data_IF_351957704561
#
_entry.id   IF_351957704561
#
_cell.length_a   1.000
_cell.length_b   1.000
_cell.length_c   1.000
_cell.angle_alpha   90.00
_cell.angle_beta   90.00
_cell.angle_gamma   90.00
#
_symmetry.space_group_name_H-M   'P 1'
#
loop_
_entity.id
_entity.type
_entity.pdbx_description
1 polymer ?
#
# COMPACT_ATOMS: atom_id res chain seq x y z
N UNK A 1 -7.63 -17.23 15.54
CA UNK A 1 -7.13 -16.87 14.48
C UNK A 1 -7.62 -16.86 13.03
N UNK A 2 -7.70 -16.46 12.59
CA UNK A 2 -8.28 -16.91 10.71
C UNK A 2 -7.03 -17.67 10.46
N UNK A 3 -7.50 -18.47 9.23
CA UNK A 3 -6.29 -19.12 8.38
C UNK A 3 -6.30 -18.00 7.28
N UNK A 4 -4.68 -17.46 7.19
CA UNK A 4 -4.52 -16.75 6.34
C UNK A 4 -4.06 -17.41 5.00
N UNK A 5 -4.21 -18.51 4.68
CA UNK A 5 -3.58 -19.51 3.48
C UNK A 5 -4.11 -18.71 2.23
N UNK A 6 -5.63 -18.53 1.99
CA UNK A 6 -5.97 -17.79 0.82
C UNK A 6 -6.47 -16.23 0.73
N UNK A 7 -5.01 -15.78 1.82
CA UNK A 7 -4.99 -14.15 1.29
C UNK A 7 -3.69 -13.49 0.93
N UNK A 8 -3.89 -12.94 -0.27
CA UNK A 8 -2.96 -12.36 -1.14
C UNK A 8 -2.41 -10.70 -1.29
N UNK A 9 -1.36 -10.08 -0.87
CA UNK A 9 -0.87 -8.71 -0.59
C UNK A 9 0.00 -8.58 -2.18
N UNK A 10 -0.19 -7.74 -3.21
CA UNK A 10 0.19 -7.33 -3.87
C UNK A 10 0.96 -5.84 -4.39
N UNK A 11 2.05 -5.60 -4.74
CA UNK A 11 2.32 -4.25 -5.10
C UNK A 11 2.69 -4.03 -6.20
N UNK A 12 2.83 -3.28 -7.30
CA UNK A 12 3.50 -3.11 -8.37
C UNK A 12 3.66 -1.89 -8.09
N UNK A 13 5.19 -1.44 -8.20
CA UNK A 13 5.94 -0.54 -8.50
C UNK A 13 5.79 0.15 -9.73
N UNK A 14 5.33 1.73 -10.08
CA UNK A 14 5.35 2.59 -11.28
C UNK A 14 6.45 2.94 -11.09
N UNK A 15 6.78 4.06 -9.79
CA UNK A 15 7.81 5.25 -9.88
C UNK A 15 8.36 5.36 -8.83
N UNK A 16 9.30 6.37 -8.32
CA UNK A 16 9.95 6.74 -6.83
C UNK A 16 10.54 8.06 -7.13
N UNK A 17 10.39 8.93 -6.38
CA UNK A 17 10.69 10.44 -6.64
C UNK A 17 11.55 10.27 -4.74
N UNK A 18 12.45 10.44 -4.75
CA UNK A 18 13.32 10.48 -3.10
C UNK A 18 14.31 11.53 -3.13
N UNK A 19 14.58 11.81 -1.82
CA UNK A 19 15.83 13.03 -1.22
C UNK A 19 16.08 12.26 -0.07
N UNK A 20 16.74 12.64 1.10
CA UNK A 20 17.10 12.60 2.01
C UNK A 20 16.61 11.87 2.82
N UNK A 21 15.26 12.86 2.82
CA UNK A 21 14.06 13.10 4.08
C UNK A 21 13.06 12.24 3.86
N UNK A 22 12.45 12.67 2.39
CA UNK A 22 11.58 11.48 1.68
C UNK A 22 11.61 11.12 0.78
N UNK A 23 10.47 9.78 0.51
CA UNK A 23 10.48 9.09 -0.61
C UNK A 23 8.91 9.04 -1.04
N UNK A 24 8.97 9.43 -1.86
CA UNK A 24 7.31 9.13 -2.56
C UNK A 24 7.26 8.27 -3.52
N UNK A 25 6.53 7.09 -3.36
CA UNK A 25 6.46 5.83 -4.22
C UNK A 25 4.96 5.99 -4.93
N UNK A 26 4.39 5.89 -6.43
CA UNK A 26 3.40 5.65 -6.90
C UNK A 26 3.40 4.00 -7.29
N UNK A 27 2.14 3.14 -6.84
CA UNK A 27 2.02 2.08 -6.80
C UNK A 27 0.95 1.53 -7.55
N UNK A 28 0.71 0.72 -7.79
CA UNK A 28 -0.97 -0.28 -7.53
C UNK A 28 -0.54 -1.19 -7.05
N UNK A 29 -1.41 -0.77 -5.77
CA UNK A 29 -1.74 -2.22 -4.95
C UNK A 29 -2.69 -3.31 -5.26
N UNK A 30 -2.66 -4.47 -4.93
CA UNK A 30 -3.74 -5.69 -4.53
C UNK A 30 -3.76 -6.70 -3.54
N UNK A 31 -5.24 -6.86 -3.22
CA UNK A 31 -5.34 -8.15 -1.93
C UNK A 31 -6.79 -8.90 -2.47
N UNK A 32 -6.02 -9.96 -2.70
CA UNK A 32 -7.28 -10.82 -2.59
C UNK A 32 -7.46 -11.67 -1.03
N UNK A 33 -8.75 -11.71 -0.96
CA UNK A 33 -9.30 -12.49 0.17
C UNK A 33 -10.71 -13.53 0.25
N UNK A 34 -10.48 -14.45 0.61
CA UNK A 34 -12.15 -15.23 0.63
C UNK A 34 -12.59 -14.94 -1.11
N UNK A 35 -11.64 -15.52 -1.94
CA UNK A 35 -11.97 -15.59 -3.17
C UNK A 35 -12.50 -14.07 -4.00
N UNK A 36 -12.33 -12.98 -3.25
CA UNK A 36 -12.63 -11.48 -3.47
C UNK A 36 -10.94 -11.34 -4.12
N UNK A 37 -11.08 -9.90 -4.82
CA UNK A 37 -9.71 -9.41 -5.52
C UNK A 37 -9.76 -7.62 -5.35
N UNK A 38 -9.41 -6.72 -4.74
CA UNK A 38 -9.33 -5.37 -4.98
C UNK A 38 -8.12 -5.15 -5.50
N UNK A 39 -7.62 -4.43 -6.56
CA UNK A 39 -6.57 -3.66 -7.01
C UNK A 39 -7.03 -2.18 -6.81
N UNK A 40 -6.24 -1.04 -6.16
CA UNK A 40 -6.50 0.65 -6.05
C UNK A 40 -4.83 0.97 -6.19
N UNK A 41 -4.87 2.20 -6.71
CA UNK A 41 -4.07 3.05 -6.97
C UNK A 41 -3.59 4.06 -5.48
N UNK A 42 -2.14 3.91 -5.22
CA UNK A 42 -1.47 4.14 -4.03
C UNK A 42 -0.79 4.97 -4.35
N UNK A 43 -0.41 6.02 -3.42
CA UNK A 43 0.65 7.03 -3.44
C UNK A 43 1.00 6.73 -2.05
N UNK A 44 2.36 6.46 -1.77
CA UNK A 44 2.99 5.94 -0.56
C UNK A 44 4.01 7.39 -0.17
N UNK A 45 4.00 7.59 0.84
CA UNK A 45 4.62 8.83 1.35
C UNK A 45 5.50 8.17 2.71
N UNK A 46 6.95 8.10 2.27
CA UNK A 46 8.11 7.74 3.36
C UNK A 46 8.85 9.28 4.00
N UNK A 47 8.54 8.98 5.21
CA UNK A 47 9.57 10.18 5.78
C UNK A 47 11.23 9.31 6.70
N UNK A 48 12.29 9.94 6.23
CA UNK A 48 13.37 9.44 6.10
C UNK A 48 13.88 9.94 7.12
N UNK A 49 14.55 9.48 8.10
CA UNK A 49 16.00 9.62 9.27
C UNK A 49 16.83 8.88 9.49
N UNK A 50 18.33 9.29 9.06
CA UNK A 50 19.35 8.23 9.70
C UNK A 50 19.58 7.01 8.81
N UNK A 51 18.68 7.06 7.55
CA UNK A 51 19.04 6.30 6.82
C UNK A 51 17.31 5.26 6.66
N UNK A 52 16.10 5.58 7.65
CA UNK A 52 15.40 4.75 8.48
C UNK A 52 14.10 5.10 7.85
N UNK A 53 13.07 4.52 7.52
CA UNK A 53 11.27 5.03 7.46
C UNK A 53 11.17 5.23 9.59
N UNK A 54 10.65 6.29 8.96
CA UNK A 54 10.52 6.26 10.44
C UNK A 54 8.57 6.95 10.55
N UNK A 55 8.69 7.69 9.73
CA UNK A 55 6.76 7.51 9.01
C UNK A 55 6.62 6.98 8.21
N UNK A 56 5.10 6.35 7.91
CA UNK A 56 4.44 6.28 6.63
C UNK A 56 3.20 6.69 6.18
N UNK A 57 2.76 7.58 5.46
CA UNK A 57 1.19 7.54 5.29
C UNK A 57 0.80 7.15 3.65
N UNK A 58 -0.32 6.91 3.61
CA UNK A 58 -0.68 6.10 2.09
C UNK A 58 -1.96 6.79 2.16
N UNK A 59 -1.68 7.40 0.52
CA UNK A 59 -3.20 8.09 -0.19
C UNK A 59 -3.73 7.11 -1.09
N UNK A 60 -4.56 6.65 -1.10
CA UNK A 60 -5.19 5.90 -1.98
C UNK A 60 -6.38 6.39 -2.85
N UNK A 61 -6.76 5.92 -3.32
CA UNK A 61 -7.74 6.42 -4.39
C UNK A 61 -9.27 6.10 -4.51
N UNK A 62 -9.76 5.50 -3.70
CA UNK A 62 -10.93 4.85 -3.53
C UNK A 62 -10.47 3.94 -1.49
N UNK A 63 -10.73 4.91 -0.85
CA UNK A 63 -10.44 4.27 0.48
C UNK A 63 -12.10 3.82 1.13
N UNK A 64 -12.89 4.01 0.06
CA UNK A 64 -14.32 3.14 0.57
C UNK A 64 -14.64 1.69 0.24
N UNK A 65 -13.78 1.61 -1.17
CA UNK A 65 -13.42 0.19 -1.33
C UNK A 65 -12.54 -0.41 -0.54
N UNK A 66 -11.57 0.24 -0.43
CA UNK A 66 -10.87 -0.37 0.50
C UNK A 66 -10.88 -0.62 2.04
N UNK A 67 -11.95 -0.14 2.70
CA UNK A 67 -12.57 -0.22 3.81
C UNK A 67 -13.66 -1.54 3.70
N UNK A 68 -14.70 -1.47 2.61
CA UNK A 68 -15.50 -2.57 1.84
C UNK A 68 -14.71 -3.87 1.90
N UNK A 69 -13.79 -4.25 1.41
CA UNK A 69 -13.42 -5.27 1.34
C UNK A 69 -12.63 -5.43 2.54
N UNK A 70 -12.03 -4.74 3.40
CA UNK A 70 -11.23 -5.62 4.86
C UNK A 70 -12.73 -5.43 6.12
N UNK A 71 -13.52 -4.99 5.76
CA UNK A 71 -14.73 -5.19 6.91
C UNK A 71 -14.74 -6.28 7.46
#
# INVERSE_FOLDING_TARGET
>A
MSDLSDSQITAKLHDVVANDDHTVALMLAGATRNGRTLDYDVVETYHIRDGKVVERWASSDDTAAINEFFA
#
